data_IF_706148935278
#
_entry.id   IF_706148935278
#
_cell.length_a   1.000
_cell.length_b   1.000
_cell.length_c   1.000
_cell.angle_alpha   90.00
_cell.angle_beta   90.00
_cell.angle_gamma   90.00
#
_symmetry.space_group_name_H-M   'P 1'
#
loop_
_entity.id
_entity.type
_entity.pdbx_description
1 polymer ?
#
# COMPACT_ATOMS: atom_id res chain seq x y z
N UNK A 1 36.08 23.30 6.07
CA UNK A 1 35.25 23.27 4.91
C UNK A 1 33.99 22.27 4.77
N UNK A 2 32.74 22.14 5.43
CA UNK A 2 31.56 21.10 5.41
C UNK A 2 31.34 20.61 3.89
N UNK A 3 31.81 19.89 3.62
CA UNK A 3 31.11 19.05 2.24
C UNK A 3 30.27 18.43 2.57
N UNK A 4 28.81 18.98 1.88
CA UNK A 4 27.40 18.75 1.61
C UNK A 4 27.87 17.61 0.66
N UNK A 5 27.51 16.52 1.48
CA UNK A 5 26.82 15.32 0.79
C UNK A 5 25.93 15.53 0.22
N UNK A 6 25.69 15.42 -0.88
CA UNK A 6 24.25 14.84 -1.84
C UNK A 6 24.04 13.97 -1.72
N UNK A 7 23.21 13.19 -1.45
CA UNK A 7 22.31 11.70 -1.04
C UNK A 7 21.12 12.04 -2.57
N UNK A 8 21.96 11.14 -3.31
CA UNK A 8 21.32 11.01 -4.87
C UNK A 8 19.62 10.01 -4.38
N UNK A 9 19.39 10.54 -4.87
CA UNK A 9 17.76 9.76 -4.79
C UNK A 9 17.45 8.61 -5.76
N UNK A 10 17.69 7.50 -6.03
CA UNK A 10 17.90 6.82 -7.17
C UNK A 10 17.41 5.38 -6.94
N UNK A 11 16.24 4.94 -6.45
CA UNK A 11 15.94 3.88 -6.11
C UNK A 11 14.62 3.59 -6.96
N UNK A 12 14.23 3.84 -8.21
CA UNK A 12 13.22 3.64 -9.12
C UNK A 12 14.24 2.87 -9.56
N UNK A 13 14.43 1.34 -10.01
CA UNK A 13 15.10 0.60 -10.74
C UNK A 13 13.12 -0.40 -11.02
N UNK A 14 12.73 0.11 -11.99
CA UNK A 14 11.80 -0.93 -12.70
C UNK A 14 12.39 -1.23 -14.58
N UNK A 15 13.14 -1.71 -14.74
CA UNK A 15 14.03 -2.32 -16.35
C UNK A 15 14.03 -3.84 -16.08
N UNK A 16 12.96 -4.03 -16.20
CA UNK A 16 12.72 -5.95 -16.44
C UNK A 16 10.87 -6.32 -16.73
N UNK A 17 11.31 -6.23 -18.10
CA UNK A 17 9.98 -7.15 -18.66
C UNK A 17 8.90 -7.05 -17.25
N UNK A 18 8.03 -6.70 -17.39
CA UNK A 18 6.72 -7.29 -16.79
C UNK A 18 5.82 -7.47 -18.14
N UNK A 19 5.53 -8.94 -18.07
CA UNK A 19 4.41 -9.51 -18.87
C UNK A 19 3.12 -8.68 -18.56
N UNK A 20 2.55 -8.06 -19.69
CA UNK A 20 1.04 -7.79 -19.68
C UNK A 20 0.12 -8.92 -18.89
N UNK A 21 0.45 -8.86 -17.14
CA UNK A 21 -0.23 -9.69 -16.56
C UNK A 21 -0.74 -8.68 -15.58
N UNK A 22 -2.45 -8.28 -15.13
CA UNK A 22 -3.52 -7.39 -14.44
C UNK A 22 -2.15 -6.76 -13.49
N UNK A 23 -1.89 -5.59 -14.08
CA UNK A 23 -1.63 -4.59 -12.70
C UNK A 23 -2.80 -4.25 -11.99
N UNK A 24 -2.41 -5.01 -10.66
CA UNK A 24 -2.97 -5.23 -9.55
C UNK A 24 -3.96 -4.42 -9.28
N UNK A 25 -5.09 -5.40 -9.79
CA UNK A 25 -6.48 -4.10 -9.96
C UNK A 25 -6.60 -3.78 -8.54
N UNK A 26 -6.64 -1.82 -9.04
CA UNK A 26 -6.84 -0.98 -7.82
C UNK A 26 -6.19 -1.37 -6.63
N UNK A 27 -4.72 -1.45 -6.76
CA UNK A 27 -3.72 -1.42 -5.91
C UNK A 27 -3.31 -0.07 -5.50
N UNK A 28 -3.17 0.66 -4.83
CA UNK A 28 -2.43 2.09 -4.63
C UNK A 28 -4.17 2.98 -4.91
N UNK A 29 -5.55 2.16 -4.98
CA UNK A 29 -6.85 3.29 -5.14
C UNK A 29 -6.98 4.43 -4.32
N UNK A 30 -6.67 3.60 -2.68
CA UNK A 30 -7.06 4.39 -1.75
C UNK A 30 -5.45 4.21 -0.25
N UNK A 31 -5.10 5.16 -0.23
CA UNK A 31 -3.61 5.45 0.80
C UNK A 31 -4.29 6.13 2.21
N UNK A 32 -3.86 5.84 3.36
CA UNK A 32 -3.99 6.52 4.56
C UNK A 32 -2.49 6.33 5.22
N UNK A 33 -2.16 7.23 6.47
CA UNK A 33 -1.26 7.03 7.60
C UNK A 33 -2.21 6.89 8.62
N UNK A 34 -1.74 6.08 9.37
CA UNK A 34 -2.15 5.26 10.66
C UNK A 34 -0.89 5.39 11.63
N UNK A 35 -0.30 6.55 12.49
CA UNK A 35 1.15 7.12 13.03
C UNK A 35 2.36 6.25 12.20
N UNK A 36 3.02 5.52 12.01
CA UNK A 36 4.49 4.83 11.60
C UNK A 36 4.08 4.02 10.48
N UNK A 37 2.51 3.87 10.55
CA UNK A 37 1.87 2.57 9.25
C UNK A 37 1.31 3.72 8.21
N UNK A 38 1.97 2.72 6.88
CA UNK A 38 1.13 3.35 5.54
C UNK A 38 0.04 2.11 5.48
N UNK A 39 -1.23 2.41 5.13
CA UNK A 39 -2.11 1.62 4.96
C UNK A 39 -2.46 1.75 3.15
N UNK A 40 -2.44 0.73 2.50
CA UNK A 40 -2.52 0.39 0.84
C UNK A 40 -3.78 -0.35 0.44
N UNK A 41 -4.90 0.31 -0.15
CA UNK A 41 -5.80 -0.63 -0.74
C UNK A 41 -5.58 -1.26 -2.09
N UNK A 42 -5.85 -2.18 -2.02
CA UNK A 42 -6.33 -3.04 -3.57
C UNK A 42 -7.63 -3.40 -3.45
N UNK A 43 -8.52 -2.77 -3.80
CA UNK A 43 -9.81 -2.41 -3.83
C UNK A 43 -10.48 -3.34 -5.06
N UNK A 44 -10.01 -4.08 -6.14
CA UNK A 44 -10.48 -4.80 -6.85
C UNK A 44 -9.70 -6.24 -7.17
N UNK A 45 -9.44 -7.09 -5.78
CA UNK A 45 -8.82 -8.35 -5.40
C UNK A 45 -9.70 -9.32 -6.08
N UNK A 46 -8.78 -10.49 -6.58
CA UNK A 46 -10.08 -11.26 -6.99
C UNK A 46 -10.96 -11.84 -5.81
N UNK A 47 -10.11 -11.85 -4.54
CA UNK A 47 -11.33 -12.18 -3.70
C UNK A 47 -11.90 -10.92 -2.51
N UNK A 48 -11.90 -10.52 -3.74
CA UNK A 48 -12.54 -8.62 -3.22
C UNK A 48 -11.49 -7.80 -2.61
N UNK A 49 -11.72 -6.88 -1.93
CA UNK A 49 -10.50 -5.55 -1.58
C UNK A 49 -10.07 -6.14 -0.51
N UNK A 50 -8.71 -5.62 -0.21
CA UNK A 50 -7.44 -6.13 0.53
C UNK A 50 -6.98 -4.17 0.75
N UNK A 51 -7.03 -4.04 2.15
CA UNK A 51 -6.11 -3.09 2.71
C UNK A 51 -4.57 -3.81 3.11
N UNK A 52 -3.61 -3.54 2.92
CA UNK A 52 -2.57 -3.69 3.01
C UNK A 52 -1.69 -2.24 4.19
N UNK A 53 -0.94 -3.34 5.00
CA UNK A 53 -0.59 -2.51 6.05
C UNK A 53 1.18 -2.60 5.95
N UNK A 54 1.59 -1.11 5.68
CA UNK A 54 3.26 -1.41 5.71
C UNK A 54 3.81 -0.77 6.85
N UNK A 55 5.16 -1.01 7.88
CA UNK A 55 5.69 -0.28 8.15
C UNK A 55 7.49 -0.36 7.66
N UNK A 56 7.88 0.78 8.52
CA UNK A 56 9.44 0.85 8.30
C UNK A 56 10.34 0.50 9.13
N UNK A 57 10.92 -1.03 8.56
CA UNK A 57 12.16 -1.99 9.47
C UNK A 57 13.41 -1.18 8.58
N UNK A 58 14.28 -1.19 9.62
CA UNK A 58 15.91 -1.11 8.74
C UNK A 58 15.83 0.14 7.45
N UNK A 59 14.98 1.13 7.37
CA UNK A 59 14.78 1.92 6.28
C UNK A 59 14.38 1.02 5.15
N UNK A 60 13.44 0.48 5.43
CA UNK A 60 12.83 -0.36 4.08
C UNK A 60 11.11 -0.51 4.31
N UNK A 61 10.25 -0.48 3.62
CA UNK A 61 8.69 -0.20 3.65
C UNK A 61 8.61 -2.14 3.37
N UNK A 62 8.10 -2.80 4.79
CA UNK A 62 7.56 -3.83 4.64
C UNK A 62 6.23 -4.29 4.97
N UNK A 63 5.74 -5.44 4.41
CA UNK A 63 4.17 -5.54 4.08
C UNK A 63 4.48 -6.04 5.62
N UNK A 64 3.71 -5.77 6.79
CA UNK A 64 3.21 -6.00 8.19
C UNK A 64 1.91 -6.62 8.06
N UNK A 65 0.93 -6.58 7.36
CA UNK A 65 -0.27 -7.64 7.48
C UNK A 65 -1.06 -6.81 6.97
N UNK A 66 -2.31 -7.51 6.42
CA UNK A 66 -3.44 -7.19 5.27
C UNK A 66 -4.61 -7.14 6.70
N UNK A 67 -6.07 -6.21 5.76
CA UNK A 67 -7.40 -6.40 6.46
C UNK A 67 -8.38 -6.58 5.41
N UNK A 68 -9.20 -7.73 5.02
CA UNK A 68 -9.66 -8.55 4.09
C UNK A 68 -11.25 -8.37 4.56
N UNK A 69 -12.14 -7.87 3.98
CA UNK A 69 -14.08 -8.00 3.69
C UNK A 69 -13.64 -9.35 4.73
N UNK A 70 -14.79 -9.59 5.91
CA UNK A 70 -15.44 -10.25 6.63
C UNK A 70 -15.85 -11.35 5.66
N UNK A 71 -16.91 -10.37 4.51
CA UNK A 71 -17.85 -10.92 3.37
C UNK A 71 -17.31 -10.80 2.29
N UNK A 72 -15.98 -11.32 1.92
CA UNK A 72 -15.95 -10.93 0.31
C UNK A 72 -16.41 -11.45 -0.78
N UNK A 73 -16.73 -10.39 -1.11
CA UNK A 73 -17.41 -10.88 -2.93
C UNK A 73 -16.72 -9.72 -3.62
N UNK A 74 -16.58 -10.48 -5.02
CA UNK A 74 -15.68 -9.89 -6.34
C UNK A 74 -16.64 -8.55 -6.78
N UNK A 75 -15.49 -7.32 -6.51
CA UNK A 75 -16.24 -5.93 -6.88
C UNK A 75 -16.97 -5.32 -5.71
N UNK A 76 -16.55 -5.94 -4.15
CA UNK A 76 -17.74 -5.35 -3.37
C UNK A 76 -17.21 -3.95 -3.19
N UNK A 77 -15.91 -3.73 -3.42
CA UNK A 77 -15.60 -1.84 -3.47
C UNK A 77 -14.66 -1.94 -1.83
N UNK A 78 -14.54 -3.07 -1.08
CA UNK A 78 -13.73 -2.41 0.04
C UNK A 78 -12.38 -1.98 -0.01
N UNK A 79 -12.10 -1.23 0.85
CA UNK A 79 -10.65 -0.49 0.59
C UNK A 79 -11.12 0.56 -0.94
N UNK A 80 -12.16 0.74 -1.37
CA UNK A 80 -11.98 2.00 -2.20
C UNK A 80 -12.33 3.55 -1.91
N UNK A 81 -12.25 3.97 -0.57
CA UNK A 81 -11.73 4.57 0.24
C UNK A 81 -10.88 3.98 2.17
N UNK A 82 -10.37 4.71 2.29
CA UNK A 82 -9.73 4.91 3.54
C UNK A 82 -9.85 6.16 4.50
N UNK A 83 -9.42 6.14 5.67
CA UNK A 83 -9.61 7.19 6.72
C UNK A 83 -9.27 6.65 7.98
N UNK A 84 -8.81 7.20 9.00
CA UNK A 84 -7.82 6.94 9.62
C UNK A 84 -8.43 8.00 10.92
N UNK A 85 -8.88 7.72 12.34
CA UNK A 85 -9.01 8.64 13.22
C UNK A 85 -8.89 7.89 14.57
N UNK A 86 -8.10 8.77 15.50
CA UNK A 86 -8.31 8.04 16.71
C UNK A 86 -7.78 7.01 17.31
N UNK A 87 -6.45 6.39 16.22
CA UNK A 87 -6.57 4.62 16.05
C UNK A 87 -7.30 4.16 15.57
N UNK A 88 -8.25 4.67 14.81
CA UNK A 88 -9.07 3.20 14.04
C UNK A 88 -9.20 3.65 12.54
N UNK A 89 -9.63 2.69 11.61
CA UNK A 89 -9.35 2.70 10.47
C UNK A 89 -10.86 2.52 9.65
N UNK A 90 -11.16 3.14 9.28
CA UNK A 90 -12.87 3.32 8.62
C UNK A 90 -11.86 3.19 7.17
N UNK A 91 -12.78 1.82 6.54
CA UNK A 91 -12.62 1.26 5.54
C UNK A 91 -14.13 1.18 4.46
#
# INVERSE_FOLDING_TARGET
MKKASVAAFLGFAVVGLVPHAAFAQGFGGAVAIAGDQVLVAQSRGPDGGTVYIYTMAGGEWVEAGSIVSPEPAQGDGFGSGLAVSGGRLLV
#
